data_IF_898879788957
#
_entry.id   IF_898879788957
#
_cell.length_a   1.000
_cell.length_b   1.000
_cell.length_c   1.000
_cell.angle_alpha   90.00
_cell.angle_beta   90.00
_cell.angle_gamma   90.00
#
_symmetry.space_group_name_H-M   'P 1'
#
loop_
_entity.id
_entity.type
_entity.pdbx_description
1 polymer ?
#
# COMPACT_ATOMS: atom_id res chain seq x y z
N UNK A 1 -2.01 9.39 -15.59
CA UNK A 1 -2.73 10.60 -15.35
C UNK A 1 -4.45 10.10 -15.42
N UNK A 2 -5.57 11.34 -14.68
CA UNK A 2 -6.60 10.58 -14.50
C UNK A 2 -7.46 11.62 -15.35
N UNK A 3 -7.43 10.87 -16.91
CA UNK A 3 -8.16 11.63 -17.76
C UNK A 3 -9.34 12.13 -17.85
N UNK A 4 -10.64 11.66 -17.16
CA UNK A 4 -12.01 11.77 -16.70
C UNK A 4 -11.81 13.10 -15.84
N UNK A 5 -10.81 13.07 -14.22
CA UNK A 5 -11.04 13.96 -13.51
C UNK A 5 -10.15 15.23 -14.24
N UNK A 6 -9.10 14.99 -15.48
CA UNK A 6 -8.82 15.98 -16.35
C UNK A 6 -10.18 16.33 -17.41
N UNK A 7 -10.85 15.52 -17.50
CA UNK A 7 -11.68 16.23 -18.32
C UNK A 7 -12.87 16.99 -17.92
N UNK A 8 -12.94 16.24 -16.51
CA UNK A 8 -14.50 17.37 -15.71
C UNK A 8 -13.89 18.74 -15.36
N UNK A 9 -12.26 18.69 -14.83
CA UNK A 9 -12.01 20.11 -14.96
C UNK A 9 -11.88 21.42 -15.36
N UNK A 10 -11.60 20.61 -17.05
CA UNK A 10 -11.69 21.78 -18.39
C UNK A 10 -13.13 21.82 -18.88
N UNK A 11 -14.37 20.91 -18.54
CA UNK A 11 -15.89 21.02 -19.08
C UNK A 11 -16.09 22.22 -17.96
N UNK A 12 -15.42 22.33 -16.71
CA UNK A 12 -16.13 23.68 -15.89
C UNK A 12 -15.36 24.89 -16.38
N UNK A 13 -14.18 25.00 -17.35
CA UNK A 13 -13.55 26.42 -18.14
C UNK A 13 -14.07 26.58 -19.62
N UNK A 14 -14.09 25.60 -20.26
CA UNK A 14 -14.25 25.58 -21.52
C UNK A 14 -15.38 24.52 -22.18
N UNK A 15 -15.88 25.19 -23.80
CA UNK A 15 -16.90 24.25 -24.57
C UNK A 15 -16.53 22.30 -24.54
N UNK A 16 -17.39 22.22 -25.32
CA UNK A 16 -17.03 20.43 -24.92
C UNK A 16 -16.47 20.08 -26.17
N UNK A 17 -16.70 21.18 -27.58
CA UNK A 17 -15.75 20.80 -28.52
C UNK A 17 -14.06 20.93 -28.18
N UNK A 18 -14.18 21.83 -27.40
CA UNK A 18 -12.58 22.90 -27.08
C UNK A 18 -12.01 21.49 -26.29
N UNK A 19 -12.53 20.95 -25.19
CA UNK A 19 -11.97 19.83 -24.01
C UNK A 19 -12.00 18.77 -24.71
N UNK A 20 -12.85 18.22 -26.13
CA UNK A 20 -11.97 17.01 -26.82
C UNK A 20 -11.28 17.33 -27.32
N UNK A 21 -10.71 18.35 -28.18
CA UNK A 21 -9.56 18.48 -29.25
C UNK A 21 -8.31 18.31 -27.10
N UNK A 22 -8.21 18.62 -26.66
CA UNK A 22 -7.12 19.00 -25.59
C UNK A 22 -6.89 17.87 -25.61
N UNK A 23 -8.06 16.93 -24.86
CA UNK A 23 -8.27 15.82 -24.30
C UNK A 23 -7.89 14.26 -25.44
N UNK A 24 -8.01 14.81 -26.64
CA UNK A 24 -7.78 14.05 -27.77
C UNK A 24 -5.85 14.15 -27.99
N UNK A 25 -5.78 15.35 -28.01
CA UNK A 25 -4.04 15.50 -28.25
C UNK A 25 -3.14 15.02 -27.16
N UNK A 26 -4.05 15.17 -25.75
CA UNK A 26 -3.30 14.67 -25.06
C UNK A 26 -3.05 12.70 -24.67
N UNK A 27 -3.97 12.35 -25.12
CA UNK A 27 -4.59 11.16 -25.35
C UNK A 27 -3.44 10.53 -26.18
N UNK A 28 -3.08 11.74 -27.82
CA UNK A 28 -2.05 10.80 -28.48
C UNK A 28 -1.06 10.98 -28.41
N UNK A 29 -0.71 11.88 -27.43
CA UNK A 29 0.54 11.90 -27.12
C UNK A 29 1.21 10.93 -25.95
N UNK A 30 0.22 10.70 -25.06
CA UNK A 30 0.38 9.75 -23.93
C UNK A 30 0.93 8.35 -24.79
N UNK A 31 -0.42 7.93 -25.65
CA UNK A 31 -0.55 6.70 -25.63
C UNK A 31 0.06 6.66 -27.21
N UNK A 32 0.45 6.67 -28.01
CA UNK A 32 1.88 7.26 -29.37
C UNK A 32 0.67 6.32 -30.00
N UNK A 33 -0.82 7.54 -29.99
CA UNK A 33 -1.84 7.07 -31.04
C UNK A 33 -2.56 8.44 -32.15
N UNK A 34 -2.56 8.41 -33.21
CA UNK A 34 -3.56 8.63 -33.92
C UNK A 34 -4.36 9.58 -33.48
N UNK A 35 -4.27 10.81 -33.91
CA UNK A 35 -5.23 11.69 -33.39
C UNK A 35 -6.69 11.35 -33.67
N UNK A 36 -7.28 10.97 -34.87
CA UNK A 36 -8.23 10.31 -35.21
C UNK A 36 -8.54 9.25 -33.95
N UNK A 37 -7.83 8.72 -33.76
CA UNK A 37 -8.48 7.38 -32.90
C UNK A 37 -8.69 8.54 -31.17
N UNK A 38 -7.69 9.00 -30.98
CA UNK A 38 -7.32 9.75 -29.37
C UNK A 38 -8.91 10.76 -29.53
N UNK A 39 -9.47 11.12 -30.98
CA UNK A 39 -10.57 11.97 -30.72
C UNK A 39 -11.64 10.61 -30.42
N UNK A 40 -11.85 10.09 -30.71
CA UNK A 40 -13.20 8.91 -30.75
C UNK A 40 -13.38 8.76 -29.05
N UNK A 41 -11.43 8.40 -28.39
CA UNK A 41 -11.74 7.87 -27.22
C UNK A 41 -11.73 9.78 -26.26
N UNK A 42 -11.48 10.58 -26.49
CA UNK A 42 -11.78 11.96 -26.35
C UNK A 42 -13.36 12.27 -25.92
N UNK A 43 -14.13 11.76 -26.65
CA UNK A 43 -15.71 11.68 -26.69
C UNK A 43 -16.49 10.89 -25.97
N UNK A 44 -15.70 9.24 -25.59
CA UNK A 44 -16.23 8.43 -24.93
C UNK A 44 -15.96 9.09 -23.29
N UNK A 45 -14.73 9.54 -23.15
CA UNK A 45 -14.41 9.85 -21.71
C UNK A 45 -15.35 11.51 -21.39
N UNK A 46 -15.75 12.51 -22.33
CA UNK A 46 -16.61 13.16 -21.83
C UNK A 46 -17.95 12.98 -21.62
N UNK A 47 -18.09 11.39 -22.40
CA UNK A 47 -20.02 11.26 -22.11
C UNK A 47 -20.13 10.49 -20.87
N UNK A 48 -18.67 9.64 -20.49
CA UNK A 48 -18.75 9.09 -19.19
C UNK A 48 -18.75 10.15 -18.07
N UNK A 49 -17.87 11.34 -18.12
CA UNK A 49 -17.82 12.22 -17.01
C UNK A 49 -18.87 12.55 -16.97
N UNK A 50 -19.87 13.31 -18.37
CA UNK A 50 -21.40 14.25 -18.05
C UNK A 50 -22.44 12.77 -17.34
N UNK A 51 -21.55 11.65 -17.39
CA UNK A 51 -22.88 10.56 -16.98
C UNK A 51 -23.12 10.37 -15.72
N UNK A 52 -21.42 10.23 -15.32
CA UNK A 52 -20.77 9.94 -13.73
C UNK A 52 -21.23 11.39 -12.92
N UNK A 53 -21.05 12.49 -13.27
CA UNK A 53 -21.32 13.62 -12.74
C UNK A 53 -22.75 15.03 -13.24
N UNK A 54 -23.46 14.02 -13.92
CA UNK A 54 -24.60 14.95 -14.08
C UNK A 54 -26.13 14.63 -13.66
N UNK A 55 -25.76 13.56 -12.53
CA UNK A 55 -27.35 13.50 -11.92
C UNK A 55 -26.86 12.74 -10.54
N UNK A 56 -26.78 14.03 -9.45
CA UNK A 56 -26.89 13.87 -7.94
C UNK A 56 -27.40 12.45 -7.08
N UNK A 57 -27.10 11.32 -6.87
CA UNK A 57 -27.94 10.61 -5.95
C UNK A 57 -27.26 10.59 -4.70
N UNK A 58 -28.05 10.41 -3.57
CA UNK A 58 -27.37 10.00 -2.01
C UNK A 58 -26.53 8.95 -2.32
N UNK A 59 -26.66 8.00 -2.91
CA UNK A 59 -25.59 6.67 -3.29
C UNK A 59 -24.14 6.80 -4.11
N UNK A 60 -24.29 8.26 -4.94
CA UNK A 60 -23.07 8.24 -5.58
C UNK A 60 -22.72 9.71 -5.30
N UNK A 61 -22.65 10.37 -4.83
CA UNK A 61 -22.67 11.39 -4.15
C UNK A 61 -21.75 11.37 -2.32
N UNK A 62 -20.38 12.39 -2.11
CA UNK A 62 -20.11 11.88 -0.69
C UNK A 62 -19.07 13.76 -0.67
N UNK A 63 -19.24 13.89 0.78
CA UNK A 63 -18.88 14.81 1.37
C UNK A 63 -17.22 15.44 0.83
N UNK A 64 -17.61 16.33 0.30
CA UNK A 64 -16.14 17.00 -0.37
C UNK A 64 -15.39 17.94 1.17
N UNK A 65 -14.29 17.89 1.82
CA UNK A 65 -13.52 18.33 2.41
C UNK A 65 -13.03 19.93 1.45
N UNK A 66 -12.50 19.41 0.46
CA UNK A 66 -11.93 20.80 0.00
C UNK A 66 -10.51 20.42 0.08
N UNK A 67 -9.51 19.61 0.15
CA UNK A 67 -8.29 19.45 0.96
C UNK A 67 -7.81 18.06 0.30
N UNK A 68 -6.70 18.09 -0.38
CA UNK A 68 -6.58 17.04 -1.13
C UNK A 68 -5.28 16.62 -0.63
N UNK A 69 -5.49 14.98 -0.57
CA UNK A 69 -4.47 14.56 0.12
C UNK A 69 -2.61 14.80 0.52
N UNK A 70 -2.10 15.15 -0.67
CA UNK A 70 -1.17 16.00 -0.29
C UNK A 70 -1.01 17.11 0.43
N UNK A 71 -1.75 18.34 0.12
CA UNK A 71 -2.21 19.11 0.90
C UNK A 71 -2.12 19.02 2.77
N UNK A 72 -2.98 17.81 3.05
CA UNK A 72 -3.41 17.17 4.31
C UNK A 72 -2.23 16.20 5.47
N UNK A 73 -1.31 15.78 3.99
CA UNK A 73 -0.02 15.16 4.41
C UNK A 73 -0.13 13.57 4.41
N UNK A 74 -1.16 13.18 3.98
CA UNK A 74 -1.78 11.73 4.23
C UNK A 74 -0.80 10.85 3.80
N UNK A 75 0.16 9.77 4.58
CA UNK A 75 0.86 9.17 4.30
C UNK A 75 2.25 9.38 4.58
N UNK A 76 2.56 10.36 5.43
CA UNK A 76 3.77 10.85 5.59
C UNK A 76 3.75 11.04 7.27
N UNK A 77 3.18 10.30 7.91
CA UNK A 77 3.43 10.20 9.42
C UNK A 77 3.86 11.54 10.17
N UNK A 78 2.85 12.36 9.64
CA UNK A 78 2.42 13.58 10.30
C UNK A 78 1.58 13.77 10.90
N UNK A 79 1.16 15.16 11.73
CA UNK A 79 -0.68 15.38 12.18
C UNK A 79 -1.45 14.83 11.56
N UNK A 80 -1.66 15.20 10.16
CA UNK A 80 -2.58 14.81 9.07
C UNK A 80 -2.98 13.50 8.71
N UNK A 81 -1.77 12.97 8.84
CA UNK A 81 -1.90 11.56 8.68
C UNK A 81 -2.73 11.22 9.94
N UNK A 82 -1.82 11.46 11.42
CA UNK A 82 -2.85 10.60 12.52
C UNK A 82 -4.45 11.29 12.57
N UNK A 83 -4.65 12.15 12.65
CA UNK A 83 -5.44 12.50 12.33
C UNK A 83 -6.78 11.69 11.13
N UNK A 84 -5.63 11.36 10.13
CA UNK A 84 -6.89 10.97 9.02
C UNK A 84 -7.45 8.96 9.70
N UNK A 85 -6.14 8.57 10.79
CA UNK A 85 -6.26 7.14 10.98
C UNK A 85 -7.30 7.69 11.84
N UNK A 86 -6.70 8.09 12.99
CA UNK A 86 -8.01 8.67 13.67
C UNK A 86 -9.96 8.56 13.17
N UNK A 87 -10.05 9.09 12.66
CA UNK A 87 -10.83 9.39 11.38
C UNK A 87 -11.42 8.27 11.09
N UNK A 88 -10.62 7.39 10.47
CA UNK A 88 -10.76 6.49 9.92
C UNK A 88 -11.41 4.86 11.10
N UNK A 89 -10.74 5.20 12.11
CA UNK A 89 -11.03 4.10 13.07
C UNK A 89 -12.63 4.65 13.79
N UNK A 90 -12.68 6.40 13.78
CA UNK A 90 -14.36 6.69 14.20
C UNK A 90 -15.15 6.05 13.51
N UNK A 91 -14.71 5.99 12.00
CA UNK A 91 -15.94 5.59 10.95
C UNK A 91 -16.32 3.71 10.91
N UNK A 92 -14.98 2.92 11.09
CA UNK A 92 -14.91 1.72 11.55
C UNK A 92 -15.53 1.70 12.96
N UNK A 93 -15.96 2.29 14.19
CA UNK A 93 -16.66 1.79 15.06
C UNK A 93 -15.74 0.75 15.91
N UNK A 94 -16.58 0.22 16.80
CA UNK A 94 -16.33 -0.88 17.76
C UNK A 94 -16.68 -2.17 16.48
N UNK A 95 -15.22 -2.73 16.13
CA UNK A 95 -15.08 -3.96 15.77
C UNK A 95 -15.17 -5.07 16.32
N UNK A 96 -15.36 -5.51 17.65
CA UNK A 96 -14.98 -6.53 18.04
C UNK A 96 -13.62 -6.61 18.17
N UNK A 97 -12.85 -6.46 17.31
CA UNK A 97 -11.59 -6.78 17.00
C UNK A 97 -10.53 -6.48 18.39
N UNK A 98 -9.89 -7.78 18.32
CA UNK A 98 -8.83 -7.62 20.00
C UNK A 98 -7.87 -6.36 19.69
N UNK A 99 -6.94 -6.23 18.79
CA UNK A 99 -6.62 -5.13 18.17
C UNK A 99 -7.12 -4.79 16.73
N UNK A 100 -7.49 -3.24 17.36
CA UNK A 100 -8.18 -2.81 16.12
C UNK A 100 -7.48 -1.57 15.56
N UNK A 101 -8.21 -1.24 14.35
CA UNK A 101 -7.61 0.31 13.91
C UNK A 101 -7.61 1.10 14.71
N UNK A 102 -8.24 1.49 16.06
CA UNK A 102 -7.81 2.47 17.50
C UNK A 102 -6.95 2.39 18.19
N UNK A 103 -6.40 1.02 17.87
CA UNK A 103 -4.93 0.97 18.59
C UNK A 103 -3.81 1.37 17.55
N UNK A 104 -4.08 1.68 16.43
CA UNK A 104 -2.83 2.35 15.16
C UNK A 104 -2.07 1.53 15.48
N UNK A 105 -1.62 -0.04 15.78
CA UNK A 105 -0.58 -1.05 15.84
C UNK A 105 -0.21 -1.37 14.31
N UNK A 106 0.64 -2.37 14.31
CA UNK A 106 1.07 -3.02 12.88
C UNK A 106 0.01 -3.89 12.39
N UNK A 107 -0.79 -4.34 13.15
CA UNK A 107 -1.58 -5.08 12.32
C UNK A 107 -2.71 -5.09 13.41
N UNK A 108 -3.87 -5.33 12.79
CA UNK A 108 -5.41 -6.45 13.38
C UNK A 108 -5.38 -7.09 13.90
N UNK A 109 -5.63 -7.69 15.30
CA UNK A 109 -6.07 -9.01 15.45
C UNK A 109 -7.23 -9.24 15.75
N UNK A 110 -7.76 -10.80 15.41
CA UNK A 110 -8.69 -11.53 16.20
C UNK A 110 -8.97 -12.26 16.73
N UNK A 111 -9.45 -12.87 17.51
CA UNK A 111 -9.64 -13.91 18.12
C UNK A 111 -10.47 -14.86 17.40
N UNK A 112 -9.59 -16.47 17.61
CA UNK A 112 -10.67 -17.43 16.52
C UNK A 112 -10.36 -18.56 17.76
N UNK A 113 -10.89 -18.99 18.31
CA UNK A 113 -10.86 -20.17 18.94
C UNK A 113 -9.74 -20.10 20.27
N UNK A 114 -8.76 -20.51 20.34
CA UNK A 114 -7.41 -21.09 21.09
C UNK A 114 -6.60 -19.81 21.03
N UNK A 115 -6.81 -19.34 19.73
CA UNK A 115 -6.06 -18.75 18.51
C UNK A 115 -6.12 -17.47 18.42
N UNK A 116 -5.38 -16.15 18.13
CA UNK A 116 -5.54 -14.82 17.79
C UNK A 116 -4.83 -15.22 15.96
N UNK A 117 -5.55 -14.57 15.38
CA UNK A 117 -5.37 -14.07 13.86
C UNK A 117 -4.60 -12.98 13.50
N UNK A 118 -3.92 -12.63 13.19
CA UNK A 118 -3.07 -11.43 12.86
C UNK A 118 -3.15 -11.15 11.44
N UNK A 119 -3.72 -9.82 11.01
CA UNK A 119 -3.78 -9.87 9.74
C UNK A 119 -3.24 -7.97 9.51
N UNK A 120 -2.55 -7.89 8.49
CA UNK A 120 -1.70 -6.54 7.69
C UNK A 120 -1.75 -6.74 6.14
N UNK A 121 -1.83 -5.60 6.25
CA UNK A 121 -1.48 -5.20 4.17
C UNK A 121 -0.65 -3.91 4.30
N UNK A 122 0.06 -4.43 3.44
CA UNK A 122 1.30 -2.73 3.02
C UNK A 122 1.00 -2.71 1.68
N UNK A 123 0.79 -1.06 1.48
CA UNK A 123 1.03 -0.99 0.23
C UNK A 123 2.41 -0.60 -0.67
N UNK A 124 2.20 -0.94 -1.92
CA UNK A 124 3.72 -0.96 -2.82
C UNK A 124 4.00 0.88 -2.65
N UNK A 125 5.05 0.70 -2.54
CA UNK A 125 6.09 2.11 -2.76
C UNK A 125 5.99 2.77 -3.77
N UNK A 126 5.28 4.12 -4.29
CA UNK A 126 5.01 4.25 -5.77
C UNK A 126 6.23 4.18 -6.19
N UNK A 127 7.61 4.68 -6.03
CA UNK A 127 8.18 4.88 -6.77
C UNK A 127 8.91 3.38 -6.99
N UNK A 128 9.03 3.09 -5.77
CA UNK A 128 9.50 1.37 -6.27
C UNK A 128 8.54 0.21 -6.93
N UNK A 129 7.32 0.86 -7.81
CA UNK A 129 6.55 0.53 -8.83
C UNK A 129 7.30 0.61 -10.00
N UNK A 130 8.59 1.18 -10.26
CA UNK A 130 9.09 1.45 -11.49
C UNK A 130 10.31 0.29 -11.69
N UNK A 131 10.63 0.03 -10.28
CA UNK A 131 11.40 -1.80 -9.88
C UNK A 131 10.35 -2.82 -9.09
N UNK A 132 9.55 -3.45 -10.18
CA UNK A 132 8.47 -4.24 -9.53
C UNK A 132 9.30 -5.54 -8.70
N UNK A 133 10.22 -6.07 -9.45
CA UNK A 133 10.66 -7.18 -8.26
C UNK A 133 10.87 -6.67 -7.00
N UNK A 134 11.77 -5.15 -6.94
CA UNK A 134 11.97 -4.76 -5.52
C UNK A 134 11.00 -4.28 -4.61
N UNK A 135 9.99 -3.78 -5.18
CA UNK A 135 8.41 -3.30 -4.67
C UNK A 135 7.80 -4.60 -4.18
N UNK A 136 7.81 -5.77 -5.43
CA UNK A 136 7.37 -6.44 -4.47
C UNK A 136 7.97 -7.53 -3.47
N UNK A 137 9.29 -7.33 -3.27
CA UNK A 137 10.44 -8.10 -2.40
C UNK A 137 10.32 -7.10 -1.27
N UNK A 138 9.49 -5.90 -0.76
CA UNK A 138 10.09 -4.73 0.21
C UNK A 138 8.50 -4.59 0.66
N UNK A 139 7.70 -5.04 -0.09
CA UNK A 139 5.93 -4.60 0.69
C UNK A 139 5.40 -6.02 1.13
N UNK A 140 6.10 -7.05 0.48
CA UNK A 140 5.74 -8.39 1.17
C UNK A 140 6.53 -8.63 2.21
N UNK A 141 7.79 -8.03 2.29
CA UNK A 141 8.31 -8.26 4.06
C UNK A 141 8.15 -7.66 4.74
N UNK A 142 7.59 -6.29 4.33
CA UNK A 142 6.46 -5.30 5.38
C UNK A 142 5.22 -6.29 6.01
N UNK A 143 4.66 -6.53 4.65
CA UNK A 143 3.62 -7.03 5.15
C UNK A 143 3.50 -8.24 6.52
N UNK A 144 4.42 -8.91 6.32
CA UNK A 144 4.72 -10.05 7.12
C UNK A 144 5.54 -9.59 8.57
N UNK A 145 6.18 -8.41 8.30
CA UNK A 145 6.58 -7.61 9.42
C UNK A 145 5.99 -7.47 10.62
N UNK A 146 4.82 -6.82 10.24
CA UNK A 146 3.64 -6.21 10.92
C UNK A 146 3.03 -7.49 11.44
N UNK A 147 2.99 -8.60 10.58
CA UNK A 147 2.36 -9.48 11.52
C UNK A 147 3.13 -9.92 12.57
N UNK A 148 4.40 -10.79 12.45
CA UNK A 148 5.74 -11.14 13.39
C UNK A 148 5.63 -10.18 14.43
N UNK A 149 5.19 -8.97 14.34
CA UNK A 149 5.84 -8.13 15.40
C UNK A 149 4.68 -7.93 16.54
N UNK A 150 3.72 -8.57 15.47
CA UNK A 150 2.14 -8.80 16.37
C UNK A 150 2.27 -10.58 17.39
N UNK A 151 3.52 -10.49 17.09
CA UNK A 151 3.41 -12.11 18.04
C UNK A 151 3.28 -13.41 17.23
N UNK A 152 2.70 -13.06 16.08
CA UNK A 152 2.69 -14.10 14.85
C UNK A 152 3.20 -14.25 13.68
N UNK A 153 3.13 -16.08 13.52
CA UNK A 153 4.25 -16.64 12.89
C UNK A 153 2.58 -16.77 11.44
N UNK A 154 3.13 -15.94 10.56
CA UNK A 154 3.11 -15.50 8.59
C UNK A 154 2.42 -17.04 8.49
N UNK A 155 1.19 -17.49 7.93
CA UNK A 155 0.85 -18.89 7.51
C UNK A 155 0.14 -18.47 5.25
N UNK A 156 -0.03 -17.49 5.36
CA UNK A 156 -0.48 -16.89 4.22
C UNK A 156 -0.02 -15.75 3.62
N UNK A 157 0.50 -15.26 2.35
CA UNK A 157 -0.13 -13.95 1.59
C UNK A 157 -0.43 -13.66 0.43
N UNK A 158 -1.24 -12.86 -0.22
CA UNK A 158 -2.11 -12.30 -0.66
C UNK A 158 -1.93 -10.95 -1.60
N UNK A 159 -2.05 -10.66 -2.53
CA UNK A 159 -1.40 -9.44 -3.36
C UNK A 159 -2.94 -8.94 -3.85
N UNK A 160 -2.49 -7.67 -4.42
CA UNK A 160 -3.41 -6.65 -5.05
C UNK A 160 -2.64 -6.06 -5.81
N UNK A 161 -2.56 -6.18 -7.55
CA UNK A 161 -1.71 -5.10 -8.14
C UNK A 161 -2.86 -4.51 -9.40
N UNK A 162 -2.49 -3.46 -9.02
CA UNK A 162 -3.03 -2.35 -10.28
C UNK A 162 -2.38 -1.74 -11.59
N UNK A 163 -2.20 -1.69 -12.54
CA UNK A 163 -1.35 -1.01 -13.56
C UNK A 163 -2.31 -0.25 -14.31
N UNK A 164 -1.75 1.20 -14.71
CA UNK A 164 -2.19 2.29 -15.22
C UNK A 164 -2.15 1.59 -17.03
N UNK A 165 -2.98 1.70 -17.60
CA UNK A 165 -3.21 1.30 -18.99
C UNK A 165 -2.01 1.30 -20.35
N UNK A 166 -1.09 2.02 -19.62
CA UNK A 166 0.03 1.83 -20.89
C UNK A 166 1.16 1.17 -20.22
N UNK A 167 0.80 0.81 -18.92
CA UNK A 167 1.97 0.06 -17.86
C UNK A 167 2.54 -1.48 -18.90
N UNK A 168 3.83 -1.81 -18.96
CA UNK A 168 3.85 -3.09 -19.00
C UNK A 168 3.34 -4.17 -18.55
N UNK A 169 3.16 -5.46 -19.41
CA UNK A 169 2.91 -6.43 -18.66
C UNK A 169 3.47 -7.17 -17.86
N UNK A 170 5.22 -7.03 -17.99
CA UNK A 170 6.18 -7.94 -17.54
C UNK A 170 5.95 -6.97 -16.30
N UNK A 171 5.76 -6.27 -15.82
CA UNK A 171 5.72 -5.67 -14.52
C UNK A 171 5.17 -6.30 -13.26
N UNK A 172 4.08 -7.10 -14.18
CA UNK A 172 3.22 -7.68 -12.81
C UNK A 172 3.68 -9.12 -12.84
N UNK A 173 4.89 -9.71 -13.50
CA UNK A 173 5.28 -10.96 -13.47
C UNK A 173 6.86 -10.62 -12.31
N UNK A 174 7.25 -9.69 -12.94
CA UNK A 174 8.29 -8.85 -11.71
C UNK A 174 7.89 -9.02 -10.65
N UNK A 175 7.16 -8.03 -10.38
CA UNK A 175 6.84 -7.91 -9.06
C UNK A 175 5.89 -9.09 -8.43
N UNK A 176 5.50 -10.00 -9.01
CA UNK A 176 5.15 -11.47 -8.26
C UNK A 176 6.58 -12.00 -8.29
N UNK A 177 7.81 -12.00 -8.96
CA UNK A 177 8.91 -12.85 -8.59
C UNK A 177 9.29 -11.93 -7.07
N UNK A 178 9.32 -11.22 -7.09
CA UNK A 178 9.57 -10.57 -5.72
C UNK A 178 9.21 -11.00 -4.47
N UNK A 179 7.75 -11.14 -4.59
CA UNK A 179 6.86 -11.47 -3.54
C UNK A 179 6.94 -13.24 -3.39
N UNK A 180 7.69 -13.76 -4.74
CA UNK A 180 7.81 -14.79 -4.07
C UNK A 180 8.70 -15.50 -3.79
N UNK A 181 10.12 -14.42 -4.15
CA UNK A 181 11.22 -14.66 -3.42
C UNK A 181 11.43 -14.56 -2.12
N UNK A 182 10.35 -13.88 -0.98
CA UNK A 182 10.60 -13.55 0.17
C UNK A 182 9.43 -14.80 0.57
N UNK A 183 8.37 -15.20 -0.45
CA UNK A 183 7.53 -16.66 0.05
C UNK A 183 8.30 -17.74 0.26
N UNK A 184 8.85 -18.08 -0.65
CA UNK A 184 10.08 -19.24 -0.51
C UNK A 184 11.07 -18.76 0.29
N UNK A 185 12.04 -17.95 0.67
CA UNK A 185 13.00 -17.77 1.26
C UNK A 185 12.27 -18.36 3.28
N UNK A 186 11.05 -17.45 3.39
CA UNK A 186 10.29 -18.01 4.32
C UNK A 186 9.34 -19.12 4.80
N UNK A 187 8.86 -19.84 3.75
CA UNK A 187 8.25 -20.85 3.26
C UNK A 187 6.79 -20.58 3.94
N UNK A 188 6.51 -19.16 3.42
CA UNK A 188 4.99 -19.03 3.50
C UNK A 188 4.13 -18.58 2.00
N UNK A 189 3.21 -19.04 1.87
CA UNK A 189 2.79 -19.66 0.35
C UNK A 189 2.33 -18.10 0.02
N UNK A 190 2.20 -17.52 -1.15
CA UNK A 190 1.42 -16.79 -1.74
C UNK A 190 -0.05 -17.59 -2.35
N UNK A 191 -1.20 -17.47 -1.81
CA UNK A 191 -2.74 -18.28 -1.77
C UNK A 191 -3.25 -17.59 -2.80
N UNK A 192 -2.96 -16.12 -2.67
CA UNK A 192 -4.30 -15.36 -3.82
C UNK A 192 -3.93 -14.00 -4.12
N UNK A 193 -4.31 -13.79 -5.08
CA UNK A 193 -4.12 -12.37 -5.47
C UNK A 193 -5.29 -11.64 -6.73
N UNK A 194 -5.52 -10.74 -6.80
CA UNK A 194 -6.33 -9.50 -7.72
C UNK A 194 -5.22 -8.89 -8.77
N UNK A 195 -5.76 -8.61 -10.08
CA UNK A 195 -4.57 -8.46 -10.62
C UNK A 195 -5.81 -7.13 -11.95
N UNK A 196 -5.57 -5.56 -11.88
CA UNK A 196 -6.67 -4.96 -12.81
C UNK A 196 -5.49 -3.79 -13.53
N UNK A 197 -6.41 -3.39 -14.27
CA UNK A 197 -6.04 -1.96 -14.85
C UNK A 197 -6.78 -0.87 -13.93
N UNK A 198 -5.74 0.00 -13.57
CA UNK A 198 -6.61 1.04 -12.72
C UNK A 198 -7.67 1.88 -13.43
N UNK A 199 -8.71 2.09 -12.83
CA UNK A 199 -9.69 2.84 -13.50
C UNK A 199 -10.11 2.11 -14.82
N UNK A 200 -9.91 0.91 -15.16
CA UNK A 200 -9.73 0.26 -16.89
C UNK A 200 -8.91 0.98 -17.54
N UNK A 201 -9.56 1.68 -18.55
CA UNK A 201 -8.74 2.23 -19.58
C UNK A 201 -8.70 4.04 -19.45
N UNK A 202 -9.45 4.40 -18.18
CA UNK A 202 -9.48 5.59 -17.69
C UNK A 202 -7.89 6.60 -17.32
N UNK A 203 -7.12 5.39 -16.95
CA UNK A 203 -5.81 5.99 -16.01
C UNK A 203 -4.53 5.62 -17.02
N UNK A 204 -4.22 6.64 -18.13
CA UNK A 204 -3.30 6.22 -18.54
C UNK A 204 -2.13 6.58 -17.82
N UNK A 205 -0.81 5.91 -18.67
CA UNK A 205 0.40 5.94 -18.92
C UNK A 205 0.48 4.70 -17.99
N UNK A 206 1.89 4.23 -17.44
CA UNK A 206 2.55 3.62 -16.94
C UNK A 206 3.04 2.88 -14.92
N UNK A 207 1.97 3.87 -14.38
CA UNK A 207 2.01 3.73 -12.49
C UNK A 207 1.70 2.43 -12.70
N UNK A 208 2.24 1.54 -11.55
CA UNK A 208 1.77 0.51 -10.77
C UNK A 208 1.59 0.91 -9.49
N UNK A 209 0.30 0.28 -8.46
CA UNK A 209 -0.10 0.38 -7.55
C UNK A 209 -0.59 -0.58 -6.71
N UNK A 210 -0.73 -1.34 -6.31
CA UNK A 210 -1.64 -2.21 -5.13
C UNK A 210 -0.66 -2.55 -3.53
N UNK A 211 -1.03 -3.51 -3.12
CA UNK A 211 -0.60 -4.14 -1.97
C UNK A 211 -0.69 -5.30 -1.72
N UNK A 212 0.22 -5.92 -0.81
CA UNK A 212 0.31 -7.04 -0.03
C UNK A 212 -0.06 -7.38 1.06
N UNK A 213 -1.09 -7.97 1.12
CA UNK A 213 -1.57 -8.39 2.54
C UNK A 213 -1.02 -9.87 3.25
N UNK A 214 -0.98 -10.29 4.65
CA UNK A 214 -0.28 -11.28 5.31
C UNK A 214 -1.24 -11.46 6.68
N UNK A 215 -1.45 -12.61 6.59
CA UNK A 215 -2.24 -13.73 7.80
C UNK A 215 -1.21 -14.20 8.70
N UNK A 216 -1.01 -14.56 9.61
CA UNK A 216 -0.37 -15.21 10.67
C UNK A 216 -1.62 -15.44 12.13
N UNK A 217 -1.05 -16.21 12.81
CA UNK A 217 -1.69 -17.20 13.42
C UNK A 217 -0.54 -17.16 14.96
N UNK A 218 -1.06 -16.90 16.33
CA UNK A 218 -0.44 -17.08 17.19
C UNK A 218 -1.59 -17.74 19.00
N UNK A 219 -0.63 -17.68 19.42
CA UNK A 219 -1.55 -18.17 21.03
C UNK A 219 -1.08 -16.74 21.99
N UNK A 220 0.02 -15.98 21.34
CA UNK A 220 -0.23 -14.61 22.30
C UNK A 220 0.06 -13.53 21.12
N UNK A 221 -0.04 -12.29 21.59
CA UNK A 221 0.16 -11.18 21.16
C UNK A 221 0.83 -9.98 21.91
N UNK A 222 1.93 -9.59 21.27
CA UNK A 222 2.73 -8.57 21.50
C UNK A 222 2.11 -6.91 20.95
N UNK A 223 0.78 -6.54 21.42
CA UNK A 223 0.64 -4.99 20.63
C UNK A 223 1.16 -3.73 21.77
N UNK A 224 0.97 -3.13 21.12
CA UNK A 224 2.45 -1.46 21.71
C UNK A 224 1.25 -1.02 22.69
N UNK A 225 0.47 -1.37 23.33
CA UNK A 225 -0.44 -0.94 24.88
C UNK A 225 0.13 -1.88 25.29
N UNK A 226 0.50 -3.10 25.31
CA UNK A 226 1.04 -4.09 26.49
C UNK A 226 2.82 -3.25 27.07
N UNK A 227 3.18 -2.50 26.34
CA UNK A 227 4.39 -1.61 27.37
C UNK A 227 4.05 -1.40 28.67
N UNK A 228 5.25 -1.87 29.43
CA UNK A 228 4.94 -1.35 30.92
C UNK A 228 6.31 -0.60 31.25
N UNK A 229 6.21 0.15 32.40
CA UNK A 229 7.68 0.62 32.93
C UNK A 229 8.14 0.06 33.66
N UNK A 230 9.79 0.13 33.21
CA UNK A 230 10.59 -1.28 33.40
C UNK A 230 11.02 -2.26 32.11
N UNK A 231 10.30 -1.56 31.33
CA UNK A 231 10.62 -2.80 30.22
C UNK A 231 11.81 -2.58 29.68
N UNK A 232 12.41 -3.72 29.23
CA UNK A 232 14.28 -3.17 28.25
C UNK A 232 13.46 -3.06 27.07
N UNK A 233 14.34 -1.88 26.26
CA UNK A 233 14.45 -2.03 25.13
C UNK A 233 15.54 -2.33 24.28
N UNK A 234 14.86 -3.27 23.31
CA UNK A 234 15.98 -4.12 22.56
C UNK A 234 15.68 -3.57 21.14
N UNK A 235 16.47 -3.08 20.59
CA UNK A 235 16.32 -2.55 18.97
C UNK A 235 17.85 -3.40 18.31
N UNK A 236 16.92 -3.93 16.87
CA UNK A 236 17.98 -4.57 16.35
C UNK A 236 18.21 -3.62 14.94
N UNK A 237 19.42 -3.85 14.50
CA UNK A 237 20.58 -3.30 13.61
C UNK A 237 19.75 -4.06 12.22
N UNK A 238 19.85 -3.09 11.49
CA UNK A 238 18.86 -3.63 10.02
C UNK A 238 19.36 -2.35 8.86
N UNK A 239 19.26 -2.76 7.91
CA UNK A 239 19.63 -2.19 6.51
C UNK A 239 18.12 -1.15 6.30
N UNK A 240 17.70 -1.23 7.20
CA UNK A 240 16.62 -0.25 6.63
C UNK A 240 15.65 -1.39 5.31
N UNK A 241 14.69 -0.86 4.47
CA UNK A 241 13.73 -1.31 3.95
C UNK A 241 13.03 -0.44 2.50
N UNK A 242 12.19 -0.59 2.17
CA UNK A 242 11.22 0.58 0.98
C UNK A 242 11.81 1.88 0.75
N UNK A 243 11.55 2.08 1.86
CA UNK A 243 12.11 3.95 2.03
C UNK A 243 13.43 4.07 1.81
N UNK A 244 14.55 3.06 2.35
CA UNK A 244 15.58 3.22 2.00
C UNK A 244 15.85 3.06 0.83
N UNK A 245 15.65 2.39 0.23
CA UNK A 245 15.87 1.76 -1.24
C UNK A 245 15.02 3.20 -1.82
N UNK A 246 14.04 3.34 -1.64
CA UNK A 246 13.68 4.48 -2.71
C UNK A 246 14.55 5.35 -2.55
N UNK A 247 14.79 6.15 -1.44
CA UNK A 247 16.01 7.58 -1.36
C UNK A 247 17.50 7.28 -1.42
N UNK A 248 18.09 5.76 -1.54
CA UNK A 248 18.72 5.70 -2.00
C UNK A 248 18.96 5.18 -3.81
N UNK A 249 17.89 5.20 -4.39
CA UNK A 249 17.32 5.31 -6.04
C UNK A 249 17.71 6.67 -6.24
N UNK A 250 17.14 7.68 -5.54
CA UNK A 250 16.50 9.24 -5.53
C UNK A 250 18.41 9.81 -5.77
N UNK A 251 19.23 9.71 -5.01
CA UNK A 251 20.24 9.67 -4.83
C UNK A 251 21.58 8.92 -5.52
N UNK A 252 20.83 8.05 -6.38
CA UNK A 252 21.74 7.37 -7.38
C UNK A 252 22.79 6.77 -6.78
N UNK A 253 22.72 6.04 -5.15
CA UNK A 253 23.62 5.00 -4.40
C UNK A 253 22.64 3.46 -4.63
N UNK A 254 23.19 3.18 -6.03
CA UNK A 254 22.34 1.85 -6.03
C UNK A 254 22.98 0.91 -5.10
N UNK A 255 23.98 0.78 -4.75
CA UNK A 255 25.02 -0.13 -3.69
C UNK A 255 23.89 -0.47 -2.02
N UNK A 256 23.46 1.15 -1.88
CA UNK A 256 22.30 0.63 -0.51
C UNK A 256 21.34 0.28 -1.36
N UNK A 257 20.84 0.05 -2.46
CA UNK A 257 19.68 -0.77 -2.66
C UNK A 257 19.94 -1.85 -2.28
N UNK A 258 20.77 -2.68 -2.97
CA UNK A 258 21.40 -4.11 -2.44
C UNK A 258 21.61 -4.72 -1.28
N UNK A 259 21.93 -3.47 0.01
CA UNK A 259 21.78 -3.87 1.35
C UNK A 259 20.39 -3.83 1.80
N UNK A 260 19.69 -2.93 1.13
CA UNK A 260 18.20 -3.32 1.20
C UNK A 260 17.25 -4.99 1.20
N UNK A 261 18.01 -5.13 0.18
CA UNK A 261 17.49 -7.08 -0.42
C UNK A 261 17.74 -7.77 1.35
N UNK A 262 17.38 -7.76 1.88
CA UNK A 262 17.74 -9.15 3.48
C UNK A 262 16.25 -8.98 4.11
N UNK A 263 16.68 -10.42 4.51
CA UNK A 263 15.49 -11.08 5.63
C UNK A 263 15.93 -11.07 7.07
N UNK A 264 16.78 -10.69 7.63
CA UNK A 264 17.49 -10.49 8.45
C UNK A 264 16.60 -10.63 9.80
N UNK A 265 15.67 -9.77 9.83
CA UNK A 265 14.33 -9.79 10.96
C UNK A 265 14.00 -10.46 10.93
N UNK A 266 13.33 -10.91 10.03
CA UNK A 266 12.69 -12.67 10.47
C UNK A 266 13.33 -13.92 10.97
N UNK A 267 14.82 -14.09 10.64
CA UNK A 267 15.40 -14.72 11.59
C UNK A 267 15.41 -14.35 12.84
N UNK A 268 16.12 -12.76 12.95
CA UNK A 268 15.70 -12.85 14.91
C UNK A 268 14.09 -13.06 15.33
N UNK A 269 13.11 -12.35 14.69
CA UNK A 269 11.91 -12.64 15.54
C UNK A 269 11.69 -14.45 15.46
N UNK A 270 12.19 -15.38 14.09
CA UNK A 270 11.61 -16.74 14.68
C UNK A 270 12.82 -17.27 15.06
N UNK A 271 14.01 -16.86 15.93
CA UNK A 271 14.41 -17.14 16.70
C UNK A 271 13.69 -17.14 17.82
N UNK A 272 13.29 -15.61 18.45
CA UNK A 272 12.64 -15.45 19.54
C UNK A 272 11.37 -16.69 19.70
N UNK A 273 10.78 -16.63 18.43
CA UNK A 273 8.99 -18.09 18.93
C UNK A 273 10.10 -19.30 19.16
N UNK A 274 11.09 -19.62 18.28
CA UNK A 274 11.74 -21.03 18.88
C UNK A 274 12.20 -21.27 19.97
N UNK A 275 12.50 -20.16 20.64
CA UNK A 275 12.97 -20.19 21.78
C UNK A 275 12.02 -20.23 22.91
N UNK A 276 10.32 -19.72 22.23
CA UNK A 276 9.58 -19.62 23.34
C UNK A 276 9.45 -18.13 24.28
N UNK A 277 10.19 -17.41 23.62
CA UNK A 277 10.75 -16.09 24.32
C UNK A 277 9.54 -14.66 24.15
N UNK A 278 8.69 -15.27 23.10
CA UNK A 278 7.57 -14.20 23.01
C UNK A 278 6.75 -14.17 23.92
N UNK A 279 6.33 -14.68 25.03
CA UNK A 279 5.63 -14.74 26.22
C UNK A 279 6.55 -14.10 27.07
N UNK A 280 7.55 -13.85 27.21
CA UNK A 280 8.51 -12.55 27.40
C UNK A 280 8.66 -10.81 27.66
N UNK A 281 7.92 -10.98 25.85
CA UNK A 281 7.53 -10.00 25.41
C UNK A 281 6.79 -9.28 25.89
N UNK A 282 6.62 -7.71 26.26
CA UNK A 282 5.43 -7.13 26.28
C UNK A 282 4.82 -6.68 24.98
N UNK A 283 5.68 -6.16 24.18
CA UNK A 283 5.52 -5.30 22.90
C UNK A 283 6.71 -5.55 21.78
N UNK A 284 6.33 -5.89 21.07
CA UNK A 284 7.41 -5.58 19.57
C UNK A 284 6.62 -4.59 18.67
N UNK A 285 7.15 -3.84 17.85
CA UNK A 285 6.70 -2.59 16.76
C UNK A 285 7.75 -2.80 15.72
N UNK A 286 7.58 -2.62 14.64
CA UNK A 286 8.49 -2.20 13.59
C UNK A 286 8.87 -0.79 13.26
N UNK A 287 10.30 -0.56 13.13
CA UNK A 287 10.48 0.91 12.88
C UNK A 287 10.56 1.11 11.40
N UNK A 288 9.35 2.28 11.19
CA UNK A 288 9.27 2.16 9.59
C UNK A 288 9.55 3.64 9.23
N UNK A 289 8.51 4.23 8.48
CA UNK A 289 7.65 5.76 8.28
C UNK A 289 8.55 6.85 9.40
N UNK A 290 8.07 6.89 10.67
CA UNK A 290 8.37 7.27 11.66
C UNK A 290 9.66 6.96 12.42
N UNK A 291 10.51 6.01 12.01
CA UNK A 291 11.33 6.01 12.66
C UNK A 291 11.33 6.11 14.00
N UNK A 292 12.26 5.80 14.54
CA UNK A 292 12.62 5.18 16.53
C UNK A 292 11.75 6.10 17.19
N UNK A 293 11.24 7.33 16.67
CA UNK A 293 10.60 8.40 17.74
C UNK A 293 8.89 8.35 16.99
N UNK A 294 8.78 8.16 15.76
CA UNK A 294 7.53 8.38 15.62
C UNK A 294 6.81 6.40 15.26
N UNK A 295 7.54 5.63 15.58
CA UNK A 295 6.69 4.22 15.51
C UNK A 295 6.87 3.77 16.91
#
# INVERSE_FOLDING_TARGET
MDIEGYARRMLEKMGEDEVKKVLAERIAEIKNWSLERAMRWAEAVIVEVKNAYGKTNWLLDYYRSGVTMGEFGVGSRGRGDFYVHEKIAEVIGDSGAVVSSKDLDDAGVVKFGDFYISVAIDGIHSRLSEFPFIAGFHVTRAAMRDVYVMGAEPVAVFSDIHIADDGDVSKIFDHIAGITAVCEAVKVPLVSGSTLRIGGDMVIGERMTGGVGCVGVSKHITPRRNVRDGDVILLTEGAGGGTVATTAIYFGMHEIVEETINLDFIKAVRAIFKADLVRRIHSMSDVTNGGIRGD
#
